data_IF_881698261462
#
_entry.id   IF_881698261462
#
_cell.length_a   1.000
_cell.length_b   1.000
_cell.length_c   1.000
_cell.angle_alpha   90.00
_cell.angle_beta   90.00
_cell.angle_gamma   90.00
#
_symmetry.space_group_name_H-M   'P 1'
#
loop_
_entity.id
_entity.type
_entity.pdbx_description
1 polymer ?
#
# COMPACT_ATOMS: atom_id res chain seq x y z
N UNK A 1 -12.15 -19.15 -18.76
CA UNK A 1 -12.12 -17.15 -18.92
C UNK A 1 -10.20 -17.30 -18.54
N UNK A 2 -9.58 -16.37 -18.82
CA UNK A 2 -8.34 -16.27 -18.41
C UNK A 2 -8.46 -15.74 -17.08
N UNK A 3 -7.53 -15.53 -15.95
CA UNK A 3 -7.17 -15.37 -14.83
C UNK A 3 -6.99 -13.71 -14.85
N UNK A 4 -7.48 -13.20 -13.87
CA UNK A 4 -7.16 -11.77 -13.87
C UNK A 4 -6.45 -11.73 -13.00
N UNK A 5 -5.21 -11.03 -13.64
CA UNK A 5 -3.56 -10.61 -12.72
C UNK A 5 -3.93 -9.28 -11.97
N UNK A 6 -3.59 -9.57 -10.80
CA UNK A 6 -3.55 -8.95 -9.74
C UNK A 6 -1.71 -8.60 -9.19
N UNK A 7 -1.01 -7.61 -9.05
CA UNK A 7 -0.54 -7.21 -8.30
C UNK A 7 -0.41 -6.56 -7.12
N UNK A 8 0.46 -6.70 -6.08
CA UNK A 8 0.21 -5.61 -4.63
C UNK A 8 1.77 -5.42 -4.11
N UNK A 9 1.88 -4.30 -3.72
CA UNK A 9 2.86 -3.82 -2.92
C UNK A 9 2.90 -2.89 -1.90
N UNK A 10 3.98 -2.98 -1.24
CA UNK A 10 4.25 -2.11 0.27
C UNK A 10 4.61 -1.55 0.41
N UNK A 11 4.27 0.40 0.83
CA UNK A 11 4.84 1.48 0.91
C UNK A 11 5.37 1.85 2.04
N UNK A 12 5.36 2.88 2.89
CA UNK A 12 4.65 3.43 4.45
C UNK A 12 3.48 2.67 4.95
N UNK A 13 4.05 1.89 5.58
CA UNK A 13 2.55 0.58 6.35
C UNK A 13 3.11 -0.25 6.99
N UNK A 14 2.21 -0.52 8.11
CA UNK A 14 2.11 -1.96 8.89
C UNK A 14 2.15 -3.00 8.84
N UNK A 15 1.93 -3.37 7.71
CA UNK A 15 1.29 -4.82 7.14
C UNK A 15 -0.29 -5.22 7.38
N UNK A 16 -1.14 -4.00 7.73
CA UNK A 16 -2.51 -4.32 8.50
C UNK A 16 -3.35 -5.12 7.66
N UNK A 17 -2.82 -4.04 6.38
CA UNK A 17 -4.08 -4.37 5.13
C UNK A 17 -4.03 -5.39 4.11
N UNK A 18 -2.54 -6.30 4.15
CA UNK A 18 -2.51 -7.46 3.86
C UNK A 18 -3.21 -8.17 4.79
N UNK A 19 -2.87 -8.06 6.01
CA UNK A 19 -3.48 -9.07 7.18
C UNK A 19 -5.00 -9.53 7.28
N UNK A 20 -5.52 -8.02 6.80
CA UNK A 20 -7.09 -7.92 6.50
C UNK A 20 -7.78 -8.59 5.05
N UNK A 21 -6.64 -8.57 4.47
CA UNK A 21 -6.70 -9.38 3.01
C UNK A 21 -6.71 -11.11 3.33
N UNK A 22 -5.82 -11.46 3.89
CA UNK A 22 -5.92 -12.40 4.75
C UNK A 22 -6.81 -13.05 5.44
N UNK A 23 -7.88 -12.52 6.20
CA UNK A 23 -8.93 -12.35 6.70
C UNK A 23 -10.21 -12.59 6.05
N UNK A 24 -9.92 -12.64 4.83
CA UNK A 24 -11.49 -13.67 4.37
C UNK A 24 -11.03 -14.97 4.02
N UNK A 25 -10.08 -15.82 4.88
CA UNK A 25 -10.17 -17.02 5.38
C UNK A 25 -10.42 -18.05 4.43
N UNK A 26 -11.27 -18.57 4.20
CA UNK A 26 -11.30 -20.14 3.23
C UNK A 26 -11.23 -19.07 1.97
N UNK A 27 -12.40 -17.83 1.83
CA UNK A 27 -12.45 -17.34 0.64
C UNK A 27 -11.45 -17.17 -0.35
N UNK A 28 -9.93 -16.94 0.41
CA UNK A 28 -8.96 -17.19 -0.69
C UNK A 28 -8.37 -18.06 -1.34
N UNK A 29 -9.25 -19.31 -1.13
CA UNK A 29 -9.20 -20.65 -1.78
C UNK A 29 -10.18 -20.38 -3.04
N UNK A 30 -11.15 -19.71 -2.85
CA UNK A 30 -12.12 -19.49 -4.37
C UNK A 30 -11.55 -18.64 -5.20
N UNK A 31 -11.52 -17.18 -4.51
CA UNK A 31 -10.21 -16.36 -5.17
C UNK A 31 -9.38 -16.68 -5.91
N UNK A 32 -8.69 -17.70 -5.53
CA UNK A 32 -7.12 -17.85 -6.13
C UNK A 32 -7.89 -18.83 -7.40
N UNK A 33 -8.51 -19.50 -7.38
CA UNK A 33 -9.19 -19.68 -8.80
C UNK A 33 -9.33 -18.61 -9.92
N UNK A 34 -10.01 -17.78 -9.92
CA UNK A 34 -10.38 -16.62 -10.85
C UNK A 34 -9.28 -15.64 -11.11
N UNK A 35 -8.18 -15.88 -9.81
CA UNK A 35 -7.42 -14.10 -10.25
C UNK A 35 -5.93 -15.18 -9.98
N UNK A 36 -4.71 -14.79 -10.41
CA UNK A 36 -3.80 -14.92 -10.76
C UNK A 36 -2.81 -13.88 -10.11
N UNK A 37 -2.16 -14.19 -8.45
CA UNK A 37 -1.47 -13.20 -7.92
C UNK A 37 -0.07 -13.24 -8.45
N UNK A 38 0.51 -12.37 -9.23
CA UNK A 38 2.05 -11.93 -9.44
C UNK A 38 2.59 -11.32 -8.35
N UNK A 39 3.41 -10.05 -8.64
CA UNK A 39 4.12 -9.43 -7.69
C UNK A 39 3.28 -9.03 -6.69
N UNK A 40 3.74 -9.71 -5.59
CA UNK A 40 2.80 -9.59 -3.94
C UNK A 40 3.79 -9.95 -3.32
N UNK A 41 3.86 -9.41 -1.83
CA UNK A 41 4.83 -9.74 -0.97
C UNK A 41 4.42 -11.23 0.03
N UNK A 42 3.59 -11.52 -0.29
CA UNK A 42 3.10 -12.91 -0.36
C UNK A 42 3.70 -14.26 -1.15
N UNK A 43 4.44 -13.60 -2.06
CA UNK A 43 5.31 -14.28 -3.30
C UNK A 43 6.73 -13.79 -3.61
N UNK A 44 7.19 -15.13 -4.22
CA UNK A 44 8.77 -14.59 -4.55
C UNK A 44 9.13 -13.50 -5.84
N UNK A 45 8.18 -13.05 -6.69
CA UNK A 45 8.06 -11.91 -7.49
C UNK A 45 8.45 -11.04 -7.13
N UNK A 46 9.53 -10.18 -7.77
CA UNK A 46 9.40 -8.73 -7.04
C UNK A 46 8.84 -7.35 -7.34
N UNK A 47 8.66 -7.77 -9.05
CA UNK A 47 8.17 -6.10 -9.51
C UNK A 47 6.85 -6.96 -10.48
N UNK A 48 6.10 -5.64 -10.79
CA UNK A 48 5.06 -6.14 -11.17
C UNK A 48 5.49 -6.69 -12.73
N UNK A 49 4.89 -7.78 -13.70
CA UNK A 49 4.96 -7.84 -14.71
C UNK A 49 5.06 -7.21 -16.14
N UNK A 50 6.24 -6.88 -16.52
CA UNK A 50 6.37 -5.65 -17.80
C UNK A 50 5.53 -5.88 -18.43
N UNK A 51 4.34 -6.84 -19.22
CA UNK A 51 3.43 -7.05 -20.08
C UNK A 51 1.98 -6.71 -19.23
N UNK A 52 2.31 -5.98 -18.08
CA UNK A 52 1.06 -5.38 -17.33
C UNK A 52 0.78 -6.52 -16.64
N UNK A 53 -0.86 -5.81 -15.55
CA UNK A 53 -1.90 -6.48 -14.69
C UNK A 53 -2.77 -6.19 -14.85
N UNK A 54 -4.02 -6.42 -14.32
CA UNK A 54 -5.42 -5.92 -14.97
C UNK A 54 -5.24 -5.45 -13.52
N UNK A 55 -4.83 -5.20 -12.41
CA UNK A 55 -5.38 -4.70 -11.13
C UNK A 55 -4.33 -4.39 -10.24
N UNK A 56 -3.60 -3.43 -10.05
CA UNK A 56 -2.60 -2.81 -9.30
C UNK A 56 -2.90 -2.75 -7.56
N UNK A 57 -2.37 -3.22 -6.55
CA UNK A 57 -3.31 -2.40 -5.22
C UNK A 57 -2.21 -2.27 -4.41
N UNK A 58 -2.06 -0.69 -4.18
CA UNK A 58 -0.55 0.07 -3.26
C UNK A 58 -1.85 0.23 -1.95
N UNK A 59 -0.35 0.19 -0.46
CA UNK A 59 -0.70 0.28 0.65
C UNK A 59 0.28 0.95 0.75
N UNK A 60 0.15 1.73 2.08
CA UNK A 60 1.15 2.65 2.49
C UNK A 60 0.65 3.91 1.82
N UNK A 61 1.45 4.77 2.28
CA UNK A 61 2.00 6.19 2.43
C UNK A 61 3.49 6.19 1.15
N UNK A 62 3.48 7.09 0.62
CA UNK A 62 4.95 7.40 0.06
C UNK A 62 5.24 8.86 0.79
N UNK A 63 7.23 7.93 1.81
CA UNK A 63 7.51 8.66 2.49
C UNK A 63 9.23 8.70 2.15
N UNK A 64 9.36 8.17 1.00
CA UNK A 64 10.95 8.16 0.83
C UNK A 64 11.10 7.58 -0.82
N UNK A 65 11.90 7.81 -1.88
CA UNK A 65 12.24 7.98 -2.70
C UNK A 65 11.91 6.41 -3.43
N UNK A 66 12.62 5.15 -2.71
CA UNK A 66 12.05 3.55 -3.11
C UNK A 66 10.65 3.75 -3.44
N UNK A 67 10.15 3.81 -2.54
CA UNK A 67 8.54 4.10 -2.62
C UNK A 67 7.94 4.73 -3.63
N UNK A 68 8.59 6.34 -3.76
CA UNK A 68 8.00 6.25 -5.00
C UNK A 68 8.37 6.25 -6.65
N UNK A 69 9.43 4.96 -6.57
CA UNK A 69 9.61 4.07 -7.47
C UNK A 69 8.95 3.26 -7.75
N UNK A 70 8.18 2.73 -6.73
CA UNK A 70 7.63 1.41 -6.28
C UNK A 70 6.02 2.23 -7.10
N UNK A 71 5.77 3.07 -6.68
CA UNK A 71 4.05 3.67 -6.99
C UNK A 71 3.96 4.10 -8.46
N UNK A 72 5.52 4.35 -8.74
CA UNK A 72 5.33 4.66 -10.58
C UNK A 72 5.34 3.76 -11.31
N UNK A 73 6.41 2.19 -11.22
CA UNK A 73 6.55 1.42 -11.71
C UNK A 73 4.86 0.38 -11.69
N UNK A 74 4.39 0.23 -10.52
CA UNK A 74 2.64 -0.23 -9.99
C UNK A 74 1.83 0.38 -11.36
N UNK A 75 1.85 1.78 -11.40
CA UNK A 75 0.94 2.68 -12.07
C UNK A 75 1.26 2.45 -13.18
N UNK A 76 2.43 2.60 -14.16
CA UNK A 76 2.71 2.61 -15.26
C UNK A 76 2.21 1.00 -16.25
N UNK A 77 2.24 -0.53 -14.42
CA UNK A 77 2.31 -1.80 -15.20
C UNK A 77 0.91 -2.22 -15.09
N UNK A 78 -0.59 -1.22 -14.47
CA UNK A 78 -1.62 -2.08 -14.14
C UNK A 78 -2.65 -0.90 -15.05
N UNK A 79 -3.74 -1.60 -15.41
CA UNK A 79 -4.56 -1.03 -15.61
C UNK A 79 -5.83 -0.25 -14.65
N UNK A 80 -5.95 -1.31 -13.56
CA UNK A 80 -6.73 -0.19 -12.49
C UNK A 80 -5.86 -0.29 -11.23
N UNK A 81 -5.58 0.77 -10.72
CA UNK A 81 -5.28 1.19 -9.73
C UNK A 81 -6.05 1.47 -8.27
N UNK A 82 -5.77 0.41 -7.30
CA UNK A 82 -5.85 0.70 -6.14
C UNK A 82 -5.45 0.79 -4.63
N UNK A 83 -6.05 2.09 -4.27
CA UNK A 83 -5.53 2.36 -2.92
C UNK A 83 -6.24 2.15 -2.02
N UNK A 84 -5.32 1.05 -1.23
CA UNK A 84 -5.84 -0.11 0.22
C UNK A 84 -5.54 0.67 1.24
N UNK A 85 -6.36 1.15 1.75
CA UNK A 85 -6.14 1.63 3.51
C UNK A 85 -6.09 2.87 3.71
N UNK A 86 -6.12 3.51 4.49
CA UNK A 86 -6.04 4.60 5.09
C UNK A 86 -4.20 5.69 4.93
N UNK A 87 -3.60 4.55 5.00
CA UNK A 87 -2.04 5.30 4.60
C UNK A 87 -2.26 5.96 3.01
N UNK A 88 -2.50 4.99 2.00
CA UNK A 88 -2.94 5.09 0.93
C UNK A 88 -3.35 6.27 0.22
N UNK A 89 -4.56 6.28 1.13
CA UNK A 89 -5.74 7.42 0.72
C UNK A 89 -5.66 8.81 1.32
N UNK A 90 -5.28 9.16 2.59
CA UNK A 90 -5.53 10.15 3.18
C UNK A 90 -4.15 10.80 3.67
N UNK A 91 -4.38 12.06 3.99
CA UNK A 91 -3.24 12.38 4.72
C UNK A 91 -3.81 13.88 5.31
N UNK A 92 -3.49 14.30 6.86
CA UNK A 92 -2.66 13.53 7.09
C UNK A 92 -3.46 13.10 8.65
N UNK A 93 -3.96 12.37 8.21
CA UNK A 93 -4.74 11.68 9.70
C UNK A 93 -3.81 10.09 9.44
N UNK A 94 -3.21 9.24 8.59
CA UNK A 94 -2.66 8.06 8.86
C UNK A 94 -1.58 8.06 9.78
N UNK A 95 -1.53 6.96 11.16
CA UNK A 95 -0.34 6.66 11.49
C UNK A 95 1.46 6.98 10.87
N UNK A 96 1.53 6.76 9.22
CA UNK A 96 2.70 7.21 9.01
C UNK A 96 2.83 8.80 8.67
N UNK A 97 1.45 9.41 8.40
CA UNK A 97 1.92 11.17 8.33
C UNK A 97 2.13 11.59 9.24
N UNK A 98 1.88 10.79 11.00
CA UNK A 98 1.94 11.72 12.04
C UNK A 98 3.47 12.62 12.41
N UNK A 99 4.60 11.86 11.66
CA UNK A 99 6.19 12.52 11.66
C UNK A 99 5.85 13.51 10.46
N UNK A 100 4.81 14.22 10.03
CA UNK A 100 4.73 15.05 9.19
C UNK A 100 4.53 16.37 10.07
N UNK A 101 3.92 16.38 11.49
CA UNK A 101 3.96 17.41 12.22
C UNK A 101 5.63 17.99 13.21
N UNK A 102 6.54 16.91 12.85
CA UNK A 102 7.99 17.38 13.03
C UNK A 102 8.95 17.51 11.83
N UNK A 103 10.08 18.11 12.18
CA UNK A 103 11.11 18.18 11.03
C UNK A 103 11.91 16.52 11.11
N UNK A 104 11.82 16.59 9.73
CA UNK A 104 12.40 15.29 8.97
C UNK A 104 13.67 14.88 9.99
N UNK A 105 14.87 16.04 10.38
CA UNK A 105 15.81 15.86 10.58
C UNK A 105 15.53 15.26 12.33
N UNK A 106 15.03 16.23 12.91
CA UNK A 106 14.47 15.56 14.08
C UNK A 106 13.81 14.46 14.59
N UNK A 107 12.99 13.93 13.69
CA UNK A 107 12.77 12.52 13.80
C UNK A 107 13.52 11.72 13.69
N UNK A 108 14.80 12.15 12.68
CA UNK A 108 16.11 11.21 12.88
C UNK A 108 16.90 11.08 13.81
N UNK A 109 17.11 12.24 14.59
CA UNK A 109 17.74 12.17 15.58
C UNK A 109 17.00 11.01 17.06
N UNK A 110 15.55 11.91 16.97
CA UNK A 110 14.98 10.88 17.53
C UNK A 110 15.41 9.40 18.04
N UNK A 111 14.96 8.60 16.93
CA UNK A 111 15.13 7.38 16.64
C UNK A 111 16.40 7.03 16.40
N UNK A 112 17.64 7.53 15.94
CA UNK A 112 18.71 7.00 16.15
C UNK A 112 19.93 7.76 16.94
N UNK A 113 19.71 8.92 17.55
CA UNK A 113 20.79 9.33 18.49
C UNK A 113 19.99 9.72 20.03
N UNK A 114 18.80 9.97 20.11
CA UNK A 114 18.19 10.44 21.36
C UNK A 114 17.74 9.38 22.25
N UNK A 115 17.19 8.37 21.63
CA UNK A 115 16.03 7.44 22.50
C UNK A 115 17.52 6.36 23.64
N UNK A 116 16.99 6.53 24.62
CA UNK A 116 17.42 5.94 26.10
C UNK A 116 18.20 5.08 25.99
N UNK A 117 18.08 3.72 24.99
CA UNK A 117 18.76 2.72 24.82
C UNK A 117 20.09 3.01 23.81
N UNK A 118 20.05 3.67 22.96
CA UNK A 118 20.60 4.21 21.81
C UNK A 118 21.98 4.68 22.68
N UNK A 119 23.16 3.40 22.21
CA UNK A 119 25.23 3.67 22.61
C UNK A 119 25.56 4.09 21.16
N UNK A 120 26.19 4.80 21.35
CA UNK A 120 27.04 5.74 20.10
C UNK A 120 26.40 6.12 18.61
N UNK A 121 25.56 6.98 19.40
CA UNK A 121 24.26 7.11 18.18
C UNK A 121 24.56 7.80 17.27
N UNK A 122 23.72 7.71 15.92
CA UNK A 122 24.37 8.19 14.55
C UNK A 122 23.11 7.93 13.29
N UNK A 123 22.91 8.87 12.88
CA UNK A 123 22.56 9.05 11.52
C UNK A 123 22.59 7.96 10.41
N UNK A 124 21.90 6.81 10.23
CA UNK A 124 22.29 5.91 9.03
C UNK A 124 22.74 6.64 7.61
N UNK A 125 23.69 7.02 6.95
CA UNK A 125 23.78 8.02 5.68
C UNK A 125 24.16 7.20 4.40
N UNK A 126 24.21 5.80 4.30
CA UNK A 126 24.79 4.66 3.49
C UNK A 126 23.98 5.54 2.17
N UNK A 127 25.05 5.56 1.07
CA UNK A 127 24.19 4.95 -0.69
C UNK A 127 23.57 4.16 -0.88
N UNK A 128 23.55 3.11 -0.08
CA UNK A 128 22.81 1.95 0.32
C UNK A 128 21.08 2.30 0.52
N UNK A 129 20.54 3.30 1.13
CA UNK A 129 19.22 4.06 1.86
C UNK A 129 18.72 4.46 0.90
N UNK A 130 17.85 4.44 1.32
CA UNK A 130 16.56 5.07 0.46
C UNK A 130 16.50 6.72 0.91
N UNK A 131 15.75 8.18 0.30
CA UNK A 131 16.58 8.89 0.99
C UNK A 131 14.70 9.49 1.54
N UNK A 132 14.99 9.49 2.81
CA UNK A 132 13.48 10.23 3.87
C UNK A 132 12.79 11.49 2.84
N UNK A 133 11.77 11.88 2.29
CA UNK A 133 11.19 12.95 1.92
C UNK A 133 10.84 13.75 3.54
N UNK A 134 10.69 15.29 3.40
CA UNK A 134 10.50 15.89 4.51
C UNK A 134 8.88 15.77 4.86
N UNK A 135 8.18 14.64 4.28
CA UNK A 135 6.23 14.55 4.30
C UNK A 135 6.22 13.66 3.86
N UNK A 136 5.62 12.48 4.84
CA UNK A 136 4.95 11.49 3.94
C UNK A 136 3.64 11.71 3.42
N UNK A 137 3.27 11.28 2.29
CA UNK A 137 2.37 11.63 1.12
C UNK A 137 1.19 10.32 0.51
N UNK A 138 -0.30 10.94 0.59
CA UNK A 138 -0.46 9.60 -0.11
C UNK A 138 -0.91 9.48 -1.31
N UNK A 139 -0.84 8.03 -2.19
CA UNK A 139 -0.20 8.16 -3.20
C UNK A 139 -0.60 8.78 -4.52
N UNK A 140 -2.27 9.24 -4.34
CA UNK A 140 -3.07 9.94 -4.87
C UNK A 140 -2.31 11.20 -5.98
N UNK A 141 -0.85 11.64 -4.72
CA UNK A 141 -0.45 13.21 -5.00
C UNK A 141 0.83 12.70 -5.97
N UNK A 142 1.08 11.52 -6.22
CA UNK A 142 1.98 11.02 -7.38
C UNK A 142 1.60 10.33 -8.50
N UNK A 143 0.49 9.45 -8.11
CA UNK A 143 -0.27 8.72 -9.41
C UNK A 143 -1.66 8.71 -9.54
N UNK A 144 -2.48 9.08 -10.95
CA UNK A 144 -3.87 8.59 -10.79
C UNK A 144 -4.14 7.13 -10.15
N UNK A 145 -5.29 7.02 -9.25
CA UNK A 145 -5.63 6.05 -8.52
C UNK A 145 -7.40 5.87 -8.96
N UNK A 146 -7.42 4.72 -9.23
CA UNK A 146 -8.65 4.28 -9.71
C UNK A 146 -10.44 4.11 -9.20
N UNK A 147 -9.48 3.39 -7.39
CA UNK A 147 -10.62 2.91 -6.85
C UNK A 147 -9.94 3.30 -5.26
N UNK A 148 -10.13 3.97 -4.76
CA UNK A 148 -10.06 3.98 -3.12
C UNK A 148 -10.65 3.12 -1.77
N UNK A 149 -9.78 2.25 -1.36
CA UNK A 149 -10.76 1.71 -0.25
C UNK A 149 -9.85 1.96 1.23
N UNK A 150 -10.62 2.72 1.73
CA UNK A 150 -10.28 3.38 3.03
C UNK A 150 -10.49 2.34 4.45
N UNK A 151 -10.00 2.47 5.28
CA UNK A 151 -10.05 1.84 6.70
C UNK A 151 -8.37 1.38 6.97
N UNK A 152 -8.73 1.00 8.32
CA UNK A 152 -7.13 1.37 9.35
C UNK A 152 -7.09 -0.12 10.17
N UNK A 153 -7.20 -1.59 9.25
CA UNK A 153 -7.10 -1.73 8.07
C UNK A 153 -8.96 -1.91 7.82
N UNK A 154 -8.87 -1.76 5.85
CA UNK A 154 -10.28 -1.90 5.87
C UNK A 154 -10.84 -3.35 6.01
N UNK A 155 -11.67 -3.61 6.36
CA UNK A 155 -12.58 -4.27 6.67
C UNK A 155 -12.93 -5.76 5.65
N UNK A 156 -12.06 -6.66 5.95
CA UNK A 156 -12.24 -7.97 4.90
C UNK A 156 -13.28 -8.19 4.13
N UNK A 157 -14.98 -8.41 4.59
CA UNK A 157 -15.45 -8.16 3.38
C UNK A 157 -15.67 -7.44 2.48
N UNK A 158 -15.26 -6.05 2.88
CA UNK A 158 -15.17 -5.17 1.79
C UNK A 158 -14.01 -4.98 1.01
N UNK A 159 -12.72 -5.27 1.22
CA UNK A 159 -11.54 -6.37 0.73
C UNK A 159 -12.42 -7.18 -0.68
N UNK A 160 -12.68 -8.00 -0.17
CA UNK A 160 -13.46 -8.94 -0.64
C UNK A 160 -14.56 -8.81 -1.71
N UNK A 161 -15.12 -7.83 -1.43
CA UNK A 161 -16.14 -7.07 -2.75
C UNK A 161 -16.04 -6.73 -3.54
N UNK A 162 -14.93 -5.11 -3.23
CA UNK A 162 -14.02 -4.83 -4.13
C UNK A 162 -13.40 -5.67 -5.08
N UNK A 163 -12.63 -6.59 -4.77
CA UNK A 163 -12.11 -7.93 -5.87
C UNK A 163 -12.76 -8.59 -6.56
N UNK A 164 -14.21 -8.94 -5.47
CA UNK A 164 -14.90 -9.89 -6.71
C UNK A 164 -15.79 -8.56 -7.64
N UNK A 165 -15.73 -7.82 -7.41
CA UNK A 165 -16.45 -6.40 -8.48
C UNK A 165 -15.45 -5.95 -9.86
N UNK A 166 -13.97 -5.96 -9.44
CA UNK A 166 -13.12 -6.14 -10.35
C UNK A 166 -12.92 -7.26 -11.03
N UNK A 167 -13.03 -8.57 -10.48
CA UNK A 167 -12.52 -9.45 -11.09
C UNK A 167 -13.95 -10.22 -12.03
N UNK A 168 -15.03 -9.42 -11.62
CA UNK A 168 -16.31 -9.72 -12.84
C UNK A 168 -16.38 -8.40 -13.73
N UNK A 169 -15.53 -7.27 -13.98
CA UNK A 169 -15.13 -6.24 -14.78
C UNK A 169 -15.96 -5.25 -14.27
N UNK A 170 -16.52 -5.08 -12.94
CA UNK A 170 -17.32 -3.94 -13.26
C UNK A 170 -16.34 -2.97 -11.79
N UNK A 171 -16.24 -1.87 -12.01
CA UNK A 171 -16.25 -0.66 -10.94
C UNK A 171 -16.84 -0.50 -9.77
N UNK A 172 -16.22 -1.06 -8.19
CA UNK A 172 -16.40 -1.38 -7.06
C UNK A 172 -17.14 0.04 -6.40
N UNK A 173 -18.79 -0.38 -6.14
CA UNK A 173 -19.51 1.35 -5.97
C UNK A 173 -19.47 1.17 -4.28
N UNK A 174 -18.47 1.84 -3.25
CA UNK A 174 -18.63 1.96 -2.05
C UNK A 174 -19.09 2.79 -1.45
N UNK A 175 -20.55 2.15 -0.77
CA UNK A 175 -21.65 2.89 -0.34
C UNK A 175 -21.83 1.89 1.06
N UNK A 176 -22.58 2.59 2.09
CA UNK A 176 -22.97 2.34 3.31
C UNK A 176 -22.25 1.48 4.75
N UNK A 177 -21.99 -0.33 3.90
CA UNK A 177 -21.57 -1.16 4.88
C UNK A 177 -19.59 -1.15 4.50
N UNK A 178 -19.73 -0.85 3.20
CA UNK A 178 -18.26 -1.18 2.17
C UNK A 178 -17.50 0.12 2.64
N UNK A 179 -18.01 1.58 3.08
CA UNK A 179 -17.37 2.51 3.15
C UNK A 179 -17.31 2.48 4.77
N UNK A 180 -15.99 2.48 5.29
CA UNK A 180 -15.28 2.76 6.56
C UNK A 180 -14.15 3.66 7.03
N UNK A 181 -13.91 4.34 7.67
CA UNK A 181 -13.11 4.93 8.10
C UNK A 181 -12.41 5.00 9.20
N UNK A 182 -13.13 4.10 10.36
CA UNK A 182 -12.59 3.48 11.82
C UNK A 182 -11.90 1.71 11.16
#
# INVERSE_FOLDING_TARGET
MAKVKIATDWLDICSGCEMSLLDIDERIVELLKHVELTSCPLTDLKHPPKDGVDVGILTGSVGNTDQLEVVKEMREHCKILVALGDCATFSPIPITALRNFFDKDEVLERGYIETESTVDGKVPDSDMLCKLFTKTRPINEFVKVDVYLPGCPPNADAIYYVLSELIAGRMPVLTGKNLRYD
#
